data_IF_702733003376
#
_entry.id   IF_702733003376
#
_cell.length_a   1.000
_cell.length_b   1.000
_cell.length_c   1.000
_cell.angle_alpha   90.00
_cell.angle_beta   90.00
_cell.angle_gamma   90.00
#
_symmetry.space_group_name_H-M   'P 1'
#
loop_
_entity.id
_entity.type
_entity.pdbx_description
1 polymer ?
#
# COMPACT_ATOMS: atom_id res chain seq x y z
N UNK A 1 -15.36 -43.66 41.02
CA UNK A 1 -16.12 -43.03 39.65
C UNK A 1 -15.16 -41.97 39.59
N UNK A 2 -14.17 -42.12 38.78
CA UNK A 2 -13.13 -41.52 38.31
C UNK A 2 -13.71 -41.37 36.79
N UNK A 3 -13.57 -39.14 36.46
CA UNK A 3 -14.08 -38.73 35.67
C UNK A 3 -12.47 -39.10 34.44
N UNK A 4 -13.12 -39.46 33.46
CA UNK A 4 -12.30 -39.37 32.16
C UNK A 4 -11.98 -38.11 31.71
N UNK A 5 -11.19 -37.43 31.75
CA UNK A 5 -10.97 -36.50 30.64
C UNK A 5 -10.40 -36.60 29.62
N UNK A 6 -11.90 -36.06 28.94
CA UNK A 6 -11.59 -36.40 27.49
C UNK A 6 -10.84 -34.99 26.80
N UNK A 7 -9.65 -36.26 26.19
CA UNK A 7 -8.67 -35.62 25.76
C UNK A 7 -9.12 -34.71 23.92
N UNK A 8 -9.73 -33.34 24.31
CA UNK A 8 -10.09 -32.83 23.03
C UNK A 8 -9.04 -32.58 22.29
N UNK A 9 -8.41 -32.91 21.07
CA UNK A 9 -7.96 -32.74 20.01
C UNK A 9 -7.95 -31.95 18.97
N UNK A 10 -7.93 -29.89 19.47
CA UNK A 10 -8.19 -29.25 18.98
C UNK A 10 -7.29 -29.70 17.66
N UNK A 11 -8.42 -28.88 16.77
CA UNK A 11 -8.06 -28.61 15.27
C UNK A 11 -6.59 -27.58 15.17
N UNK A 12 -5.95 -27.62 13.93
CA UNK A 12 -4.88 -26.54 13.98
C UNK A 12 -5.41 -25.15 14.14
N UNK A 13 -7.05 -24.97 13.59
CA UNK A 13 -7.63 -23.92 14.01
C UNK A 13 -7.64 -23.11 15.11
N UNK A 14 -8.48 -24.25 15.74
CA UNK A 14 -9.22 -23.69 16.90
C UNK A 14 -7.98 -23.64 18.15
N UNK A 15 -6.59 -24.47 17.80
CA UNK A 15 -5.63 -24.46 18.35
C UNK A 15 -4.75 -22.88 18.60
N UNK A 16 -5.23 -22.47 17.21
CA UNK A 16 -4.68 -20.76 16.89
C UNK A 16 -5.50 -19.38 17.22
N UNK A 17 -6.98 -20.09 17.39
CA UNK A 17 -8.24 -19.02 17.91
C UNK A 17 -7.89 -19.09 19.62
N UNK A 18 -7.66 -20.18 19.60
CA UNK A 18 -7.54 -20.14 21.15
C UNK A 18 -6.03 -18.96 21.75
N UNK A 19 -5.41 -19.07 21.07
CA UNK A 19 -4.23 -17.69 21.56
C UNK A 19 -4.82 -15.97 21.46
N UNK A 20 -5.89 -15.91 21.21
CA UNK A 20 -6.92 -14.46 20.90
C UNK A 20 -7.78 -14.41 21.16
N UNK A 21 -7.96 -13.14 21.97
CA UNK A 21 -9.49 -13.22 22.09
C UNK A 21 -10.28 -13.08 21.01
N UNK A 22 -10.82 -13.88 20.81
CA UNK A 22 -12.03 -13.96 20.25
C UNK A 22 -13.79 -13.61 20.18
N UNK A 23 -13.84 -12.82 22.32
CA UNK A 23 -14.68 -12.63 22.74
C UNK A 23 -14.89 -11.24 22.48
N UNK A 24 -15.58 -11.11 20.39
CA UNK A 24 -15.64 -9.68 20.55
C UNK A 24 -16.67 -8.96 20.46
N UNK A 25 -17.25 -7.60 21.60
CA UNK A 25 -18.45 -7.09 21.89
C UNK A 25 -18.61 -6.02 21.18
N UNK A 26 -19.26 -6.13 19.68
CA UNK A 26 -19.32 -5.20 19.12
C UNK A 26 -19.74 -3.90 19.66
N UNK A 27 -20.75 -3.43 20.70
CA UNK A 27 -20.70 -2.71 21.51
C UNK A 27 -19.76 -2.09 22.18
N UNK A 28 -18.82 -2.72 22.85
CA UNK A 28 -17.48 -1.88 23.56
C UNK A 28 -16.58 -1.77 22.53
N UNK A 29 -16.44 -2.33 21.62
CA UNK A 29 -15.45 -1.77 20.12
C UNK A 29 -16.45 -0.66 19.70
N UNK A 30 -17.72 0.06 19.43
CA UNK A 30 -18.33 1.11 19.46
C UNK A 30 -17.83 1.87 20.23
N UNK A 31 -18.17 2.09 21.35
CA UNK A 31 -17.80 3.03 22.66
C UNK A 31 -16.75 3.36 22.84
N UNK A 32 -15.93 2.18 22.57
CA UNK A 32 -14.25 2.38 22.18
C UNK A 32 -14.09 3.81 21.01
N UNK A 33 -14.21 2.97 19.58
CA UNK A 33 -14.01 3.91 18.92
C UNK A 33 -14.86 5.66 18.59
N UNK A 34 -15.76 5.44 19.54
CA UNK A 34 -16.40 6.50 19.39
C UNK A 34 -15.85 7.32 20.55
N UNK A 35 -14.94 7.38 21.67
CA UNK A 35 -14.30 7.91 22.57
C UNK A 35 -13.26 8.09 21.86
N UNK A 36 -12.75 7.53 21.05
CA UNK A 36 -11.16 7.67 20.38
C UNK A 36 -11.31 9.02 19.10
N UNK A 37 -12.68 8.79 18.67
CA UNK A 37 -12.83 9.93 17.64
C UNK A 37 -13.03 11.26 18.17
N UNK A 38 -14.22 11.09 18.95
CA UNK A 38 -14.17 12.13 20.08
C UNK A 38 -13.44 13.10 20.61
N UNK A 39 -12.27 12.21 21.17
CA UNK A 39 -10.85 12.74 21.70
C UNK A 39 -9.92 13.26 20.05
N UNK A 40 -9.93 12.35 19.05
CA UNK A 40 -8.42 12.78 18.63
C UNK A 40 -9.04 13.08 17.15
N UNK A 41 -10.21 13.22 16.83
CA UNK A 41 -10.27 14.31 15.49
C UNK A 41 -10.03 15.69 15.33
N UNK A 42 -10.63 15.90 16.30
CA UNK A 42 -9.96 17.79 16.57
C UNK A 42 -8.40 17.99 16.70
N UNK A 43 -7.89 16.80 17.55
CA UNK A 43 -6.33 17.13 17.25
C UNK A 43 -5.66 17.04 16.18
N UNK A 44 -5.98 15.96 15.19
CA UNK A 44 -5.87 15.31 13.49
C UNK A 44 -6.10 16.72 12.93
N UNK A 45 -7.33 17.05 12.47
CA UNK A 45 -8.03 17.77 11.71
C UNK A 45 -7.61 18.97 11.74
N UNK A 46 -6.13 19.05 11.27
CA UNK A 46 -5.47 20.42 10.80
C UNK A 46 -4.53 20.38 9.52
N UNK A 47 -4.86 21.65 9.33
CA UNK A 47 -4.18 21.51 7.57
C UNK A 47 -2.55 21.02 7.62
N UNK A 48 -2.00 21.19 8.63
CA UNK A 48 -0.82 20.51 8.78
C UNK A 48 -0.33 19.04 8.60
N UNK A 49 -1.10 18.59 9.19
CA UNK A 49 -1.50 16.89 9.78
C UNK A 49 -2.16 16.99 8.02
N UNK A 50 -3.42 17.18 7.35
CA UNK A 50 -3.45 17.12 6.21
C UNK A 50 -2.71 17.31 5.03
N UNK A 51 -1.63 18.18 4.95
CA UNK A 51 -0.23 18.25 4.18
C UNK A 51 0.31 17.25 4.11
N UNK A 52 0.64 16.90 5.49
CA UNK A 52 1.43 15.63 5.45
C UNK A 52 0.90 14.80 5.56
N UNK A 53 -0.39 13.83 5.28
CA UNK A 53 -0.78 13.16 4.80
C UNK A 53 -1.07 12.90 3.25
N UNK A 54 -0.65 14.19 2.46
CA UNK A 54 -0.84 14.11 1.19
C UNK A 54 0.22 14.00 0.63
N UNK A 55 1.34 14.06 1.35
CA UNK A 55 2.90 13.91 0.75
C UNK A 55 3.30 12.57 1.38
N UNK A 56 2.49 11.45 2.02
CA UNK A 56 2.49 10.40 2.35
C UNK A 56 1.95 9.49 1.11
N UNK A 57 1.34 10.00 0.10
CA UNK A 57 0.54 9.25 -0.47
C UNK A 57 1.40 8.42 -2.01
N UNK A 58 1.17 7.36 -2.05
CA UNK A 58 1.39 6.59 -3.56
C UNK A 58 0.70 6.97 -3.91
N UNK A 59 0.61 8.30 -5.31
CA UNK A 59 -0.45 8.54 -6.18
C UNK A 59 -0.68 6.85 -7.43
N UNK A 60 -1.90 6.40 -7.37
CA UNK A 60 -1.39 5.33 -8.15
C UNK A 60 -2.62 4.95 -9.17
N UNK A 61 -2.48 4.48 -10.64
CA UNK A 61 -2.92 4.17 -11.13
C UNK A 61 -3.14 2.53 -12.24
N UNK A 62 -3.89 1.74 -12.05
CA UNK A 62 -3.30 0.34 -12.07
C UNK A 62 -4.60 -0.31 -12.68
N UNK A 63 -5.26 0.32 -13.85
CA UNK A 63 -6.33 0.37 -15.15
C UNK A 63 -5.67 -0.31 -15.88
N UNK A 64 -6.89 -1.23 -16.35
CA UNK A 64 -6.71 -2.34 -17.37
C UNK A 64 -6.58 -1.83 -18.54
N UNK A 65 -7.15 -0.32 -18.92
CA UNK A 65 -7.52 0.11 -19.98
C UNK A 65 -6.29 1.81 -19.96
N UNK A 66 -5.30 1.62 -18.92
CA UNK A 66 -4.29 2.43 -18.88
C UNK A 66 -3.30 2.08 -20.17
N UNK A 67 -2.50 3.65 -20.55
CA UNK A 67 -1.55 3.02 -22.07
C UNK A 67 -0.66 4.55 -21.76
N UNK A 68 0.25 4.68 -22.90
CA UNK A 68 1.07 5.91 -22.64
C UNK A 68 0.76 7.50 -22.40
N UNK A 69 -0.26 7.12 -23.48
CA UNK A 69 -1.11 8.70 -23.49
C UNK A 69 -1.68 9.12 -21.77
N UNK A 70 -2.58 7.83 -21.35
CA UNK A 70 -3.14 8.21 -19.92
C UNK A 70 -2.34 8.27 -18.90
N UNK A 71 -1.11 7.60 -18.24
CA UNK A 71 0.31 7.46 -17.77
C UNK A 71 0.88 8.91 -18.02
N UNK A 72 0.86 9.11 -19.08
CA UNK A 72 1.40 10.78 -19.49
C UNK A 72 0.89 11.78 -18.86
N UNK A 73 -0.68 11.80 -19.33
CA UNK A 73 -1.23 13.03 -18.29
C UNK A 73 -1.77 12.99 -16.89
N UNK A 74 -1.26 11.31 -16.40
CA UNK A 74 -1.36 11.38 -14.95
C UNK A 74 -0.18 11.92 -14.30
N UNK A 75 1.06 11.91 -14.98
CA UNK A 75 2.21 12.35 -14.30
C UNK A 75 2.49 13.82 -14.84
N UNK A 76 2.07 14.24 -15.50
CA UNK A 76 1.91 15.90 -15.49
C UNK A 76 1.02 16.24 -14.58
N UNK A 77 0.22 15.95 -13.97
CA UNK A 77 -0.74 16.49 -12.77
C UNK A 77 0.54 16.85 -11.67
N UNK A 78 1.42 15.66 -11.36
CA UNK A 78 2.27 15.46 -10.48
C UNK A 78 3.60 16.35 -10.96
N UNK A 79 3.86 16.75 -12.00
CA UNK A 79 4.98 18.09 -12.36
C UNK A 79 4.37 19.17 -12.37
N UNK A 80 3.01 19.40 -12.67
CA UNK A 80 2.39 20.81 -12.57
C UNK A 80 2.18 21.36 -10.63
N UNK A 81 2.42 19.71 -9.90
CA UNK A 81 1.85 20.14 -8.68
C UNK A 81 2.07 21.53 -7.54
N UNK A 82 3.51 21.53 -8.04
CA UNK A 82 4.77 22.12 -7.81
C UNK A 82 4.37 23.94 -7.87
N UNK A 83 4.15 24.67 -9.35
CA UNK A 83 3.55 25.20 -9.17
C UNK A 83 2.71 25.78 -9.09
N UNK A 84 1.10 24.63 -9.14
CA UNK A 84 0.11 25.29 -8.38
C UNK A 84 0.05 25.69 -7.08
N UNK A 85 0.55 24.57 -6.53
CA UNK A 85 0.77 24.65 -4.74
C UNK A 85 1.68 24.92 -4.11
N UNK A 86 2.49 25.74 -4.42
CA UNK A 86 4.22 26.45 -3.82
C UNK A 86 4.60 26.27 -2.44
N UNK A 87 3.69 26.09 -1.40
CA UNK A 87 3.66 25.69 -0.36
C UNK A 87 3.47 24.19 0.19
N UNK A 88 3.16 23.42 -0.14
CA UNK A 88 2.74 22.12 -0.51
C UNK A 88 3.54 21.34 -0.85
N UNK A 89 3.85 20.06 -0.12
CA UNK A 89 4.37 18.71 -0.55
C UNK A 89 3.50 17.99 -1.50
N UNK A 90 4.16 18.03 -2.83
CA UNK A 90 3.94 16.88 -3.97
C UNK A 90 3.70 15.45 -2.86
N UNK A 91 3.17 14.70 -3.93
CA UNK A 91 2.73 13.21 -3.01
C UNK A 91 4.13 12.76 -3.00
N UNK A 92 4.34 11.29 -2.77
CA UNK A 92 5.38 10.57 -1.92
C UNK A 92 6.12 9.79 -2.95
N UNK A 93 5.15 8.98 -3.70
CA UNK A 93 5.17 8.27 -5.49
C UNK A 93 4.37 8.74 -6.04
N UNK A 94 4.57 7.74 -7.15
CA UNK A 94 3.74 7.24 -8.30
C UNK A 94 4.11 6.03 -8.31
N UNK A 95 2.72 5.20 -8.50
CA UNK A 95 2.66 3.65 -8.50
C UNK A 95 1.60 3.52 -10.38
N UNK A 96 2.35 2.79 -10.55
CA UNK A 96 1.86 1.81 -11.94
C UNK A 96 2.25 0.94 -11.99
N UNK A 97 1.95 -0.17 -13.70
CA UNK A 97 2.14 -1.01 -13.82
C UNK A 97 3.36 -1.24 -14.33
N UNK A 98 4.12 -2.39 -14.20
CA UNK A 98 5.68 -2.49 -14.56
C UNK A 98 6.00 -2.13 -16.38
N UNK A 99 5.02 -2.41 -17.40
CA UNK A 99 4.65 -2.41 -18.67
C UNK A 99 5.13 -0.38 -18.48
N UNK A 100 4.42 0.51 -17.56
CA UNK A 100 4.61 1.59 -18.03
C UNK A 100 5.47 2.36 -17.08
N UNK A 101 6.67 1.66 -16.24
CA UNK A 101 7.89 2.01 -15.77
C UNK A 101 8.44 3.16 -16.74
N UNK A 102 8.77 2.45 -17.46
CA UNK A 102 9.92 3.94 -18.60
C UNK A 102 8.98 4.71 -19.02
N UNK A 103 7.64 5.25 -19.32
CA UNK A 103 6.97 5.96 -19.69
C UNK A 103 7.00 6.41 -18.22
N UNK A 104 6.80 6.77 -17.99
CA UNK A 104 6.80 7.16 -15.78
C UNK A 104 8.08 8.01 -15.75
N UNK A 105 8.88 7.26 -15.77
CA UNK A 105 10.53 7.59 -15.66
C UNK A 105 10.68 8.81 -17.20
N UNK A 106 10.58 8.66 -18.25
CA UNK A 106 10.79 9.58 -18.73
C UNK A 106 10.21 10.93 -18.66
N UNK A 107 8.68 10.62 -18.15
CA UNK A 107 7.92 12.03 -18.08
C UNK A 107 8.29 12.98 -16.81
N UNK A 108 7.89 11.55 -15.83
CA UNK A 108 8.50 12.68 -14.37
C UNK A 108 9.78 13.56 -14.37
N UNK A 109 9.00 14.48 -13.69
CA UNK A 109 10.25 16.15 -13.44
C UNK A 109 10.09 16.50 -11.86
N UNK A 110 9.00 16.00 -11.91
CA UNK A 110 9.14 17.03 -10.18
C UNK A 110 9.94 15.61 -9.02
N UNK A 111 10.87 16.68 -8.17
CA UNK A 111 11.41 16.08 -7.29
C UNK A 111 11.47 15.66 -6.56
N UNK A 112 11.93 14.64 -5.80
CA UNK A 112 11.56 14.24 -4.70
C UNK A 112 10.54 13.06 -4.74
N UNK A 113 9.63 12.91 -5.78
CA UNK A 113 8.55 11.83 -6.59
C UNK A 113 8.98 10.42 -6.52
N UNK A 114 9.06 9.38 -5.90
CA UNK A 114 9.86 8.17 -5.80
C UNK A 114 8.96 7.63 -7.12
N UNK A 115 9.34 6.89 -7.66
CA UNK A 115 8.53 6.07 -8.78
C UNK A 115 8.60 4.45 -8.18
N UNK A 116 7.23 3.92 -7.93
CA UNK A 116 7.01 2.50 -7.84
C UNK A 116 5.95 2.21 -8.12
N UNK A 117 5.84 0.74 -8.04
CA UNK A 117 5.06 -0.14 -8.95
C UNK A 117 4.81 -1.64 -8.40
N UNK A 118 3.94 -2.43 -8.90
CA UNK A 118 3.23 -3.51 -8.40
C UNK A 118 4.30 -4.19 -9.20
N UNK A 119 4.00 -5.77 -8.42
CA UNK A 119 5.09 -7.08 -9.06
C UNK A 119 4.60 -8.20 -8.71
N UNK A 120 4.92 -9.65 -9.33
CA UNK A 120 4.29 -10.50 -8.81
C UNK A 120 3.01 -11.13 -9.40
N UNK A 121 3.20 -10.89 -10.43
CA UNK A 121 1.48 -10.89 -11.35
C UNK A 121 0.42 -10.69 -10.72
N UNK A 122 0.68 -9.09 -10.28
CA UNK A 122 -0.24 -8.56 -9.49
C UNK A 122 -1.51 -8.20 -10.77
N UNK A 123 -2.73 -8.88 -10.01
CA UNK A 123 -3.41 -8.85 -8.90
C UNK A 123 -3.66 -10.43 -8.45
N UNK A 124 -3.76 -10.98 -9.37
CA UNK A 124 -3.64 -12.60 -9.04
C UNK A 124 -2.95 -13.10 -8.44
N UNK A 125 -1.57 -13.30 -8.53
CA UNK A 125 -0.26 -13.40 -7.96
C UNK A 125 -0.08 -15.17 -8.19
N UNK A 126 -1.20 -16.03 -9.60
CA UNK A 126 -1.43 -16.69 -10.01
C UNK A 126 -0.08 -16.89 -11.84
N UNK A 127 0.94 -17.25 -10.95
CA UNK A 127 1.54 -17.60 -11.71
C UNK A 127 2.95 -18.37 -11.36
N UNK A 128 4.04 -18.98 -11.73
CA UNK A 128 5.06 -19.26 -11.59
C UNK A 128 5.86 -18.28 -10.68
N UNK A 129 6.53 -19.27 -9.70
CA UNK A 129 7.59 -18.21 -9.02
C UNK A 129 8.82 -17.52 -9.74
N UNK A 130 9.36 -18.19 -10.92
CA UNK A 130 10.17 -17.70 -11.68
C UNK A 130 9.60 -16.41 -12.48
N UNK A 131 8.41 -16.52 -12.78
CA UNK A 131 7.88 -15.23 -13.67
C UNK A 131 8.05 -14.27 -12.43
N UNK A 132 7.61 -14.60 -11.11
CA UNK A 132 7.65 -13.64 -9.99
C UNK A 132 8.75 -13.16 -10.09
N UNK A 133 9.88 -13.89 -9.83
CA UNK A 133 11.43 -13.40 -9.58
C UNK A 133 11.34 -12.06 -10.58
N UNK A 134 11.53 -13.01 -11.91
CA UNK A 134 11.90 -11.93 -13.17
C UNK A 134 11.29 -10.56 -13.66
N UNK A 135 10.15 -10.53 -13.00
CA UNK A 135 9.43 -9.45 -13.47
C UNK A 135 10.08 -8.31 -11.59
N UNK A 136 10.00 -8.92 -10.57
CA UNK A 136 10.90 -8.42 -9.16
C UNK A 136 11.95 -7.91 -9.93
N UNK A 137 12.90 -8.91 -10.53
CA UNK A 137 14.29 -8.52 -10.60
C UNK A 137 14.31 -7.52 -11.89
N UNK A 138 13.67 -7.45 -12.86
CA UNK A 138 13.43 -6.34 -13.81
C UNK A 138 13.24 -4.73 -13.53
N UNK A 139 12.55 -5.18 -12.72
CA UNK A 139 11.95 -3.74 -11.65
C UNK A 139 13.23 -3.00 -11.07
N UNK A 140 13.96 -3.70 -9.88
CA UNK A 140 15.04 -3.71 -9.17
C UNK A 140 16.29 -3.08 -10.28
N UNK A 141 16.65 -3.77 -11.60
CA UNK A 141 17.24 -3.23 -12.57
C UNK A 141 17.46 -2.20 -12.81
N UNK A 142 15.63 -1.26 -12.99
CA UNK A 142 15.21 -0.01 -13.09
C UNK A 142 15.11 1.22 -12.23
N UNK A 143 16.33 0.31 -11.10
CA UNK A 143 16.60 1.41 -10.00
C UNK A 143 15.15 1.78 -9.69
N UNK A 144 14.00 0.82 -9.33
CA UNK A 144 12.71 1.11 -9.17
C UNK A 144 12.83 0.84 -7.46
N UNK A 145 12.93 1.77 -6.25
CA UNK A 145 12.81 1.71 -4.92
C UNK A 145 11.60 1.20 -3.78
N UNK A 146 10.36 0.93 -4.60
CA UNK A 146 9.16 -0.15 -4.33
C UNK A 146 8.60 -0.93 -4.99
N UNK A 147 8.59 -2.14 -4.29
CA UNK A 147 8.49 -3.26 -5.33
C UNK A 147 6.93 -3.89 -3.67
N UNK A 148 5.63 -3.41 -4.35
CA UNK A 148 4.46 -3.89 -4.02
C UNK A 148 4.06 -5.13 -4.48
N UNK A 149 4.50 -6.52 -3.25
CA UNK A 149 4.01 -7.38 -3.46
C UNK A 149 3.15 -8.14 -2.08
N UNK A 150 1.93 -8.36 -2.91
CA UNK A 150 0.36 -8.86 -2.01
C UNK A 150 0.77 -9.88 -0.47
N UNK A 151 1.89 -9.88 -0.48
CA UNK A 151 1.71 -10.77 0.62
C UNK A 151 3.51 -10.15 1.67
N UNK A 152 4.08 -9.45 1.11
CA UNK A 152 5.06 -8.39 2.29
C UNK A 152 5.89 -7.59 1.10
N UNK A 153 5.56 -6.28 1.87
CA UNK A 153 6.12 -5.19 1.89
C UNK A 153 7.87 -5.09 1.34
N UNK A 154 8.34 -5.75 0.33
CA UNK A 154 9.76 -5.38 0.70
C UNK A 154 10.22 -4.10 -0.60
N UNK A 155 11.00 -3.40 0.62
CA UNK A 155 11.31 -2.05 0.54
C UNK A 155 12.84 -2.66 0.08
N UNK A 156 13.34 -2.45 -0.72
CA UNK A 156 14.83 -2.16 -0.60
C UNK A 156 15.43 -1.18 -0.95
N UNK A 157 15.67 -0.22 0.36
CA UNK A 157 16.28 0.87 0.59
C UNK A 157 17.83 0.17 0.07
N UNK A 158 18.31 1.31 -1.36
CA UNK A 158 19.44 1.13 -2.09
C UNK A 158 19.44 2.35 -1.64
#
# INVERSE_FOLDING_TARGET
MTMETNNINYNKYETTLSKYNTKINDHEIKEAVDALISKKVAENHTKEIEESIYSCIDLTTLNYTDNDESIIKFVEKINAFENEYPNQKNVAAVCVYPNFVQTVKNTLEADNVTITCVSGSFPSSQTFIEVKVAETASLISWSLIFVLYLDRVVSYLL
#
